data_IF_372114805139
#
_entry.id   IF_372114805139
#
_cell.length_a   1.000
_cell.length_b   1.000
_cell.length_c   1.000
_cell.angle_alpha   90.00
_cell.angle_beta   90.00
_cell.angle_gamma   90.00
#
_symmetry.space_group_name_H-M   'P 1'
#
loop_
_entity.id
_entity.type
_entity.pdbx_description
1 polymer ?
#
# COMPACT_ATOMS: atom_id res chain seq x y z
N UNK A 1 -4.47 8.42 12.54
CA UNK A 1 -5.83 7.47 12.69
C UNK A 1 -5.35 5.65 12.07
N UNK A 2 -6.37 5.20 12.20
CA UNK A 2 -5.91 3.69 11.47
C UNK A 2 -6.81 3.57 10.59
N UNK A 3 -6.91 2.69 9.24
CA UNK A 3 -7.28 2.21 8.31
C UNK A 3 -6.82 1.22 8.16
N UNK A 4 -7.78 0.75 6.89
CA UNK A 4 -8.06 -0.87 6.38
C UNK A 4 -8.63 -0.75 5.32
N UNK A 5 -8.12 -1.61 3.86
CA UNK A 5 -8.76 -2.05 3.12
C UNK A 5 -8.44 -3.36 2.88
N UNK A 6 -9.50 -4.17 2.35
CA UNK A 6 -9.57 -5.60 1.97
C UNK A 6 -10.10 -6.09 0.68
N UNK A 7 -9.57 -7.00 -0.09
CA UNK A 7 -10.26 -7.35 -1.90
C UNK A 7 -9.93 -8.95 -1.41
N UNK A 8 -10.07 -9.98 -2.34
CA UNK A 8 -10.26 -10.88 -2.76
C UNK A 8 -9.77 -11.25 -4.07
N UNK A 9 -8.48 -11.99 -4.09
CA UNK A 9 -7.76 -12.24 -4.93
C UNK A 9 -7.67 -14.08 -5.26
N UNK A 10 -8.17 -14.19 -6.53
CA UNK A 10 -8.27 -15.46 -7.17
C UNK A 10 -7.17 -16.13 -7.62
N UNK A 11 -6.45 -15.94 -6.52
CA UNK A 11 -5.35 -17.08 -6.20
C UNK A 11 -5.34 -17.56 -5.09
N UNK A 12 -4.79 -18.79 -4.40
CA UNK A 12 -4.41 -19.44 -3.95
C UNK A 12 -3.24 -18.33 -3.04
N UNK A 13 -3.22 -18.76 -1.22
CA UNK A 13 -2.01 -17.87 -0.53
C UNK A 13 -1.17 -18.05 -0.80
N UNK A 14 -0.42 -19.36 -1.21
CA UNK A 14 0.48 -19.62 -1.61
C UNK A 14 1.46 -19.39 -3.10
N UNK A 15 0.76 -19.43 -4.05
CA UNK A 15 0.91 -18.50 -5.12
C UNK A 15 1.18 -17.31 -4.80
N UNK A 16 0.36 -16.18 -4.21
CA UNK A 16 0.20 -15.05 -4.30
C UNK A 16 2.14 -14.75 -3.08
N UNK A 17 2.32 -15.71 -2.20
CA UNK A 17 3.20 -15.58 -1.71
C UNK A 17 4.54 -15.55 -2.58
N UNK A 18 4.46 -16.68 -3.42
CA UNK A 18 5.49 -17.10 -4.47
C UNK A 18 5.73 -15.46 -5.32
N UNK A 19 4.58 -14.90 -5.59
CA UNK A 19 4.58 -13.46 -6.62
C UNK A 19 5.18 -12.96 -5.78
N UNK A 20 5.08 -12.73 -4.69
CA UNK A 20 5.37 -11.56 -3.80
C UNK A 20 7.13 -11.61 -3.52
N UNK A 21 7.50 -12.72 -3.70
CA UNK A 21 9.07 -12.66 -3.37
C UNK A 21 10.14 -12.83 -4.56
N UNK A 22 9.11 -12.59 -5.54
CA UNK A 22 10.38 -12.30 -6.77
C UNK A 22 10.67 -11.49 -6.79
N UNK A 23 9.72 -9.91 -7.25
CA UNK A 23 10.31 -8.98 -7.14
C UNK A 23 8.98 -7.67 -7.03
N UNK A 24 9.15 -6.78 -5.74
CA UNK A 24 8.46 -6.08 -5.72
C UNK A 24 7.69 -4.58 -6.76
N UNK A 25 8.48 -4.73 -7.81
CA UNK A 25 8.29 -4.03 -8.65
C UNK A 25 6.72 -4.56 -10.13
N UNK A 26 6.85 -5.65 -9.87
CA UNK A 26 5.72 -6.32 -10.72
C UNK A 26 4.22 -6.26 -9.94
N UNK A 27 4.71 -6.13 -8.40
CA UNK A 27 3.28 -6.32 -7.82
C UNK A 27 2.54 -5.08 -7.59
N UNK A 28 3.99 -4.35 -6.49
CA UNK A 28 3.65 -2.77 -6.46
C UNK A 28 3.39 -1.96 -7.10
N UNK A 29 2.25 -0.98 -7.29
CA UNK A 29 1.83 -0.70 -7.95
C UNK A 29 3.10 1.18 -8.23
N UNK A 30 3.38 1.35 -9.58
CA UNK A 30 4.05 2.24 -9.93
C UNK A 30 5.38 2.72 -9.29
N UNK A 31 5.89 1.57 -8.58
CA UNK A 31 7.29 1.27 -7.82
C UNK A 31 8.55 1.76 -9.00
N UNK A 32 9.15 3.19 -8.81
CA UNK A 32 10.63 3.50 -9.00
C UNK A 32 11.08 3.32 -8.01
N UNK A 33 12.17 1.99 -8.34
CA UNK A 33 13.82 2.34 -8.03
C UNK A 33 14.63 3.58 -8.25
N UNK A 34 14.82 4.14 -7.19
CA UNK A 34 16.26 5.58 -7.80
C UNK A 34 17.43 4.23 -7.78
N UNK A 35 17.87 3.62 -8.77
CA UNK A 35 19.07 3.64 -8.38
C UNK A 35 20.12 4.58 -8.54
N UNK A 36 20.82 4.91 -6.88
CA UNK A 36 22.03 5.61 -6.64
C UNK A 36 21.79 5.77 -5.43
N UNK A 37 23.45 5.28 -5.02
CA UNK A 37 23.96 5.13 -3.49
C UNK A 37 23.58 6.18 -2.71
N UNK A 38 22.28 5.75 -1.84
CA UNK A 38 22.54 5.52 -0.64
C UNK A 38 20.91 5.67 -0.32
N UNK A 39 21.39 4.55 0.81
CA UNK A 39 19.84 3.70 1.56
C UNK A 39 18.59 3.49 0.66
N UNK A 40 18.32 2.05 0.01
CA UNK A 40 17.00 1.75 -1.35
C UNK A 40 15.79 2.29 -0.79
N UNK A 41 15.63 3.63 -1.06
CA UNK A 41 14.60 3.81 -0.90
C UNK A 41 14.19 3.91 -2.37
N UNK A 42 12.82 3.38 -2.53
CA UNK A 42 11.63 3.63 -3.55
C UNK A 42 10.86 4.42 -3.88
N UNK A 43 10.65 5.12 -4.87
CA UNK A 43 9.48 6.25 -4.77
C UNK A 43 8.52 5.52 -5.50
N UNK A 44 6.77 6.24 -5.15
CA UNK A 44 5.78 5.57 -6.16
C UNK A 44 5.09 6.71 -5.34
N UNK A 45 3.77 6.59 -6.76
CA UNK A 45 2.59 7.32 -6.75
C UNK A 45 2.18 7.67 -5.44
N UNK A 46 1.08 8.44 -4.89
CA UNK A 46 0.12 7.61 -4.64
C UNK A 46 -1.19 8.99 -4.09
N UNK A 47 -2.30 8.08 -4.30
CA UNK A 47 -3.13 8.97 -5.06
C UNK A 47 -4.22 9.49 -3.55
N UNK A 48 -4.52 10.65 -3.43
CA UNK A 48 -5.39 11.06 -2.24
C UNK A 48 -6.42 12.02 -2.72
N UNK A 49 -7.59 12.28 -1.79
CA UNK A 49 -8.82 13.77 -2.27
C UNK A 49 -8.52 15.15 -1.21
N UNK A 50 -7.84 15.64 -1.84
CA UNK A 50 -8.04 17.48 -0.91
C UNK A 50 -9.21 18.21 -1.34
N UNK A 51 -10.38 18.22 -0.47
CA UNK A 51 -11.53 19.12 -0.39
C UNK A 51 -12.28 18.69 -1.91
N UNK A 52 -12.39 17.38 -2.51
CA UNK A 52 -12.64 16.49 -3.73
C UNK A 52 -12.17 16.37 -4.74
N UNK A 53 -10.73 16.96 -4.71
CA UNK A 53 -9.88 17.35 -5.81
C UNK A 53 -9.04 15.94 -5.60
N UNK A 54 -8.36 15.20 -6.90
CA UNK A 54 -7.47 14.30 -6.98
C UNK A 54 -5.89 14.98 -6.79
N UNK A 55 -5.35 14.53 -5.61
CA UNK A 55 -3.59 14.80 -5.63
C UNK A 55 -3.46 13.39 -6.07
N UNK A 56 -1.85 13.56 -6.81
CA UNK A 56 -1.33 12.19 -7.07
C UNK A 56 0.68 13.06 -6.79
N UNK A 57 1.10 12.67 -5.30
CA UNK A 57 2.31 12.75 -5.26
C UNK A 57 3.46 11.57 -5.40
N UNK A 58 5.02 11.76 -5.35
CA UNK A 58 5.51 10.74 -5.08
C UNK A 58 5.98 10.76 -3.58
N UNK A 59 5.81 9.97 -3.14
CA UNK A 59 5.99 9.42 -1.69
C UNK A 59 6.97 8.37 -1.97
N UNK A 60 8.38 8.60 -0.74
CA UNK A 60 8.92 7.51 -0.77
C UNK A 60 8.43 6.18 0.55
N UNK A 61 8.45 5.19 -0.65
CA UNK A 61 8.50 3.79 0.17
C UNK A 61 8.97 2.99 0.57
N UNK A 62 8.88 2.54 1.90
CA UNK A 62 9.48 1.22 2.21
C UNK A 62 8.83 0.11 2.10
N UNK A 63 9.44 -1.12 1.63
CA UNK A 63 8.93 -2.41 1.60
C UNK A 63 9.69 -3.09 2.44
N UNK A 64 9.22 -3.64 3.66
CA UNK A 64 10.00 -4.56 4.77
C UNK A 64 9.69 -6.03 3.77
N UNK A 65 10.84 -6.71 4.92
CA UNK A 65 11.00 -8.53 4.32
C UNK A 65 9.40 -9.42 5.01
N UNK A 66 8.70 -10.16 3.88
CA UNK A 66 7.73 -10.36 3.93
C UNK A 66 8.21 -11.57 4.98
N UNK A 67 6.90 -11.63 6.30
CA UNK A 67 7.31 -12.43 7.17
C UNK A 67 6.11 -13.46 6.75
N UNK A 68 6.23 -14.65 6.68
CA UNK A 68 5.45 -15.84 6.67
C UNK A 68 4.89 -16.71 8.45
N UNK A 69 3.91 -17.09 8.16
CA UNK A 69 3.71 -17.31 9.87
C UNK A 69 2.74 -18.32 9.53
N UNK A 70 2.39 -19.73 9.50
CA UNK A 70 1.40 -20.55 9.11
C UNK A 70 1.35 -20.34 7.87
N UNK A 71 -0.37 -20.30 7.96
CA UNK A 71 -0.75 -20.43 6.20
C UNK A 71 -0.90 -18.94 5.44
N UNK A 72 -0.22 -17.53 6.39
CA UNK A 72 -0.30 -16.24 5.83
C UNK A 72 0.95 -15.49 5.69
N UNK A 73 0.65 -14.62 5.29
CA UNK A 73 2.49 -13.87 4.58
C UNK A 73 1.72 -12.43 5.00
N UNK A 74 2.95 -11.54 5.54
CA UNK A 74 2.44 -10.21 5.85
C UNK A 74 3.92 -9.10 5.38
N UNK A 75 3.45 -8.21 4.61
CA UNK A 75 4.82 -7.19 3.86
C UNK A 75 4.89 -6.01 4.86
N UNK A 76 5.76 -5.24 5.81
CA UNK A 76 5.40 -4.53 6.71
C UNK A 76 5.65 -3.44 5.27
N UNK A 77 4.57 -2.13 5.06
CA UNK A 77 4.68 -1.01 4.24
C UNK A 77 4.85 0.12 4.67
N UNK A 78 5.84 1.36 4.44
CA UNK A 78 5.11 2.59 4.95
C UNK A 78 5.64 3.43 4.02
N UNK A 79 5.32 4.88 3.97
CA UNK A 79 5.78 5.74 3.19
C UNK A 79 5.63 7.15 3.83
N UNK A 80 6.66 7.71 3.24
CA UNK A 80 6.63 9.13 3.80
C UNK A 80 7.14 10.13 2.65
N UNK A 81 6.46 11.47 2.72
CA UNK A 81 6.92 12.22 1.66
C UNK A 81 7.81 12.58 1.59
N UNK A 82 8.38 12.84 0.67
CA UNK A 82 9.57 13.29 -0.23
C UNK A 82 9.81 15.07 0.08
N UNK A 83 8.99 15.48 0.01
CA UNK A 83 8.98 17.40 0.54
C UNK A 83 7.67 18.21 0.09
N UNK A 84 7.00 18.96 1.02
CA UNK A 84 7.14 19.43 2.36
C UNK A 84 6.35 18.26 2.78
N UNK A 85 7.14 18.02 4.13
CA UNK A 85 6.19 17.04 4.74
C UNK A 85 4.97 17.37 5.16
N UNK A 86 4.46 18.40 6.21
CA UNK A 86 3.41 18.58 6.23
C UNK A 86 1.86 18.44 5.36
N UNK A 87 1.98 18.57 3.80
CA UNK A 87 1.25 18.42 3.20
C UNK A 87 0.66 17.35 2.18
N UNK A 88 1.52 16.12 3.31
CA UNK A 88 1.05 15.00 2.45
C UNK A 88 1.29 13.66 3.79
N UNK A 89 0.45 12.54 3.53
CA UNK A 89 0.11 11.48 4.47
C UNK A 89 1.76 10.81 4.92
N UNK A 90 1.56 10.18 6.04
CA UNK A 90 2.52 9.32 6.71
C UNK A 90 1.56 8.23 6.68
N UNK A 91 2.23 6.89 6.38
CA UNK A 91 1.77 5.63 6.60
C UNK A 91 2.84 4.66 7.08
N UNK A 92 2.48 3.76 8.40
CA UNK A 92 2.78 2.83 8.72
C UNK A 92 2.21 1.85 9.05
N UNK A 93 2.14 0.64 8.02
CA UNK A 93 1.60 -0.42 8.45
C UNK A 93 2.12 -1.44 7.66
N UNK A 94 1.15 -2.37 6.91
CA UNK A 94 1.20 -3.84 6.37
C UNK A 94 0.10 -4.17 5.14
N UNK A 95 0.49 -4.98 4.33
CA UNK A 95 0.10 -5.93 3.42
C UNK A 95 0.00 -6.78 3.66
N UNK A 96 -0.99 -8.09 4.25
CA UNK A 96 -1.48 -9.14 4.55
C UNK A 96 -1.85 -10.04 3.64
N UNK A 97 -1.73 -11.27 3.41
CA UNK A 97 -2.22 -11.86 2.06
C UNK A 97 -2.82 -13.50 3.66
N UNK A 98 -3.64 -13.93 3.39
CA UNK A 98 -4.74 -14.58 4.62
C UNK A 98 -5.25 -16.07 3.34
N UNK A 99 -4.84 -17.42 3.80
CA UNK A 99 -6.31 -17.95 2.70
C UNK A 99 -7.73 -17.52 2.99
N UNK A 100 -8.69 -17.73 2.61
CA UNK A 100 -10.22 -16.93 1.64
C UNK A 100 -11.04 -18.35 1.75
N UNK A 101 -10.63 -18.92 0.91
CA UNK A 101 -11.20 -20.31 -0.08
C UNK A 101 -10.47 -21.09 -0.27
N UNK A 102 -11.24 -22.30 -1.10
CA UNK A 102 -10.01 -23.10 -1.68
C UNK A 102 -9.81 -21.73 -3.22
N UNK A 103 -8.41 -21.83 -3.64
CA UNK A 103 -8.20 -21.18 -4.85
C UNK A 103 -7.78 -19.66 -4.71
N UNK A 104 -8.76 -18.97 -3.67
CA UNK A 104 -8.87 -18.09 -2.77
C UNK A 104 -8.20 -17.22 -1.94
N UNK A 105 -7.79 -15.61 -1.95
CA UNK A 105 -6.95 -15.04 -1.02
C UNK A 105 -7.44 -14.14 -1.00
N UNK A 106 -7.64 -13.74 0.91
CA UNK A 106 -7.77 -12.29 0.94
C UNK A 106 -6.38 -11.36 1.02
N UNK A 107 -6.83 -10.41 0.25
CA UNK A 107 -5.64 -9.47 0.74
C UNK A 107 -6.29 -8.33 1.65
N UNK A 108 -5.67 -7.72 2.33
CA UNK A 108 -5.19 -6.81 2.98
C UNK A 108 -3.91 -5.99 3.08
N UNK A 109 -4.99 -4.41 2.98
CA UNK A 109 -3.89 -3.35 3.77
C UNK A 109 -4.61 -2.65 4.87
N UNK A 110 -3.38 -2.57 5.71
CA UNK A 110 -3.58 -2.01 7.37
C UNK A 110 -2.95 -1.19 7.85
N UNK A 111 -3.31 -0.16 8.55
CA UNK A 111 -2.22 0.65 9.67
C UNK A 111 -2.61 1.76 9.50
N UNK A 112 -1.62 2.86 10.43
CA UNK A 112 -2.18 4.18 10.77
C UNK A 112 -1.44 5.29 9.53
N UNK A 113 -2.60 5.25 9.46
CA UNK A 113 -2.55 6.62 8.32
C UNK A 113 -2.64 8.16 9.40
N UNK A 114 -1.31 9.22 8.98
CA UNK A 114 -1.24 10.33 9.65
C UNK A 114 -1.88 11.47 8.44
N UNK A 115 -3.23 12.05 8.67
CA UNK A 115 -3.54 12.96 7.28
C UNK A 115 -2.37 13.77 7.31
N UNK A 116 -2.60 14.49 5.80
CA UNK A 116 -2.14 15.80 5.80
C UNK A 116 -2.53 16.93 6.49
N UNK A 117 -2.05 17.84 7.06
CA UNK A 117 -2.65 18.97 7.27
C UNK A 117 -2.86 19.74 9.33
N UNK A 118 -2.50 17.90 9.70
CA UNK A 118 -2.15 18.31 11.13
C UNK A 118 -1.36 19.82 11.82
N UNK A 119 -0.45 19.97 11.23
CA UNK A 119 0.22 21.52 11.26
C UNK A 119 0.22 22.29 10.96
N UNK A 120 -0.96 22.47 10.38
CA UNK A 120 -1.11 23.78 9.43
C UNK A 120 -2.68 24.75 9.78
N UNK A 121 -3.06 23.77 10.92
CA UNK A 121 -4.34 24.81 11.30
C UNK A 121 -5.91 24.77 10.45
N UNK A 122 -6.13 23.98 9.15
CA UNK A 122 -7.12 23.82 8.62
C UNK A 122 -7.56 22.63 8.99
N UNK A 123 -8.73 22.33 9.92
CA UNK A 123 -9.46 21.72 10.38
C UNK A 123 -10.51 20.91 8.57
N UNK A 124 -9.87 20.12 8.37
CA UNK A 124 -10.66 18.89 7.63
C UNK A 124 -11.79 18.08 8.43
N UNK A 125 -12.76 18.22 8.13
CA UNK A 125 -13.35 16.84 8.88
C UNK A 125 -13.42 15.83 9.25
N UNK A 126 -13.06 14.79 10.31
CA UNK A 126 -12.56 13.86 10.54
C UNK A 126 -13.08 12.60 9.84
N UNK A 127 -14.10 12.56 9.57
CA UNK A 127 -14.82 11.48 8.26
C UNK A 127 -14.43 11.56 7.40
N UNK A 128 -14.28 12.93 6.86
CA UNK A 128 -13.85 13.22 5.04
C UNK A 128 -12.51 12.43 5.40
N UNK A 129 -11.59 12.68 6.31
CA UNK A 129 -10.25 12.11 6.47
C UNK A 129 -10.10 10.91 6.75
N UNK A 130 -11.06 10.23 6.98
CA UNK A 130 -10.89 8.47 7.45
C UNK A 130 -11.55 7.94 6.32
N UNK A 131 -12.38 8.53 5.45
CA UNK A 131 -13.14 7.94 4.32
C UNK A 131 -12.15 8.47 3.07
N UNK A 132 -10.72 9.56 2.78
CA UNK A 132 -9.84 9.53 2.31
C UNK A 132 -8.28 8.31 2.40
N UNK A 133 -8.35 8.23 3.63
CA UNK A 133 -7.53 7.16 3.99
C UNK A 133 -7.98 5.68 3.52
N UNK A 134 -8.97 5.39 3.66
CA UNK A 134 -9.69 3.95 3.45
C UNK A 134 -9.57 3.85 1.60
N UNK A 135 -10.22 5.03 1.02
CA UNK A 135 -10.14 5.05 -0.34
C UNK A 135 -8.76 4.92 -0.71
N UNK A 136 -7.94 5.65 -0.04
CA UNK A 136 -5.90 5.21 -0.44
C UNK A 136 -5.88 4.19 -0.43
N UNK A 137 -5.80 3.52 0.65
CA UNK A 137 -5.61 2.20 1.13
C UNK A 137 -6.37 1.01 -0.01
N UNK A 138 -7.71 0.92 -0.31
CA UNK A 138 -8.31 0.32 -1.22
C UNK A 138 -7.93 0.29 -2.21
N UNK A 139 -7.66 1.98 -2.75
CA UNK A 139 -6.90 2.20 -4.56
C UNK A 139 -5.81 1.13 -4.62
N UNK A 140 -4.58 1.05 -3.34
CA UNK A 140 -3.30 0.44 -3.51
C UNK A 140 -3.51 -1.12 -3.20
N UNK A 141 -4.80 -1.83 -2.34
CA UNK A 141 -5.06 -2.96 -2.34
C UNK A 141 -5.59 -3.64 -3.62
N UNK A 142 -6.53 -2.79 -4.48
CA UNK A 142 -6.69 -2.90 -5.78
C UNK A 142 -5.82 -3.39 -6.63
N UNK A 143 -4.91 -2.58 -6.74
CA UNK A 143 -3.82 -1.77 -7.55
C UNK A 143 -2.54 -3.20 -7.45
N UNK A 144 -2.67 -3.94 -5.99
CA UNK A 144 -1.80 -4.73 -5.68
C UNK A 144 -1.87 -6.06 -6.27
N UNK A 145 -3.47 -6.52 -6.03
CA UNK A 145 -4.19 -7.21 -6.68
C UNK A 145 -3.91 -7.29 -7.82
N UNK A 146 -4.24 -6.69 -9.07
CA UNK A 146 -4.06 -6.28 -10.08
C UNK A 146 -2.30 -6.54 -10.44
N UNK A 147 -1.43 -6.54 -9.88
CA UNK A 147 0.08 -6.62 -9.78
C UNK A 147 0.00 -7.89 -9.69
N UNK A 148 -0.33 -8.63 -8.31
CA UNK A 148 -0.19 -10.18 -8.15
C UNK A 148 -0.86 -11.16 -9.61
N UNK A 149 -1.98 -10.79 -9.93
CA UNK A 149 -2.60 -11.22 -11.31
C UNK A 149 -1.99 -11.30 -12.29
N UNK A 150 -1.08 -10.16 -12.92
CA UNK A 150 -0.30 -10.28 -13.68
C UNK A 150 0.60 -10.97 -13.81
N UNK A 151 1.02 -11.23 -12.38
CA UNK A 151 2.62 -11.78 -12.31
C UNK A 151 2.69 -13.39 -12.20
N UNK A 152 1.25 -13.68 -11.84
CA UNK A 152 0.66 -15.20 -11.67
C UNK A 152 0.52 -15.33 -13.29
N UNK A 153 -0.56 -14.57 -14.00
CA UNK A 153 -0.81 -14.87 -15.72
C UNK A 153 0.72 -15.36 -16.22
N UNK A 154 1.59 -14.62 -16.18
CA UNK A 154 3.21 -14.65 -17.04
C UNK A 154 3.99 -15.66 -16.40
N UNK A 155 3.98 -16.60 -15.16
CA UNK A 155 4.59 -17.65 -14.71
C UNK A 155 3.90 -19.22 -15.21
#
# INVERSE_FOLDING_TARGET
MYATASIVVEHSVSECARALNQSPEHWFPRLVSKIGNRSDHQLAAVGFKVSGLPVRKHVQVSLGVPITTGDWIAVPISWRPTFPASLFPVFDGRLKLVPHAEGHTRLTVSGTYEPPFDSLGRTLDEIAMHGAAEATLKELAESIAAGLNRSLAAA
#
